data_IF_587041140453
#
_entry.id   IF_587041140453
#
_cell.length_a   1.000
_cell.length_b   1.000
_cell.length_c   1.000
_cell.angle_alpha   90.00
_cell.angle_beta   90.00
_cell.angle_gamma   90.00
#
_symmetry.space_group_name_H-M   'P 1'
#
loop_
_entity.id
_entity.type
_entity.pdbx_description
1 polymer ?
#
# COMPACT_ATOMS: atom_id res chain seq x y z
N UNK A 1 16.02 -4.97 8.09
CA UNK A 1 17.01 -4.55 8.13
C UNK A 1 17.19 -3.27 6.81
N UNK A 2 17.57 -1.89 7.39
CA UNK A 2 17.62 -1.07 6.15
C UNK A 2 19.06 -1.22 5.77
N UNK A 3 18.81 -0.08 5.06
CA UNK A 3 20.46 0.49 4.59
C UNK A 3 21.84 0.94 5.62
N UNK A 4 22.92 0.42 5.83
CA UNK A 4 23.83 0.97 6.53
C UNK A 4 23.53 2.74 6.74
N UNK A 5 23.30 3.44 6.28
CA UNK A 5 22.87 4.95 6.60
C UNK A 5 21.42 4.95 6.96
N UNK A 6 20.86 4.10 7.01
CA UNK A 6 19.18 4.19 7.25
C UNK A 6 18.38 5.13 5.93
N UNK A 7 17.38 4.57 5.61
CA UNK A 7 16.38 5.10 4.78
C UNK A 7 14.92 6.02 6.40
N UNK A 8 14.84 7.41 5.47
CA UNK A 8 14.08 8.00 6.73
C UNK A 8 12.88 8.85 5.67
N UNK A 9 11.26 8.54 6.43
CA UNK A 9 10.59 9.45 5.51
C UNK A 9 9.97 10.06 6.69
N UNK A 10 8.93 11.15 5.84
CA UNK A 10 8.46 12.53 7.05
C UNK A 10 7.22 11.36 7.37
N UNK A 11 7.17 10.90 8.83
CA UNK A 11 5.59 10.23 8.63
C UNK A 11 5.65 10.35 10.45
N UNK A 12 4.84 9.66 10.71
CA UNK A 12 4.23 9.71 11.97
C UNK A 12 4.28 8.14 12.24
N UNK A 13 5.03 7.56 12.76
CA UNK A 13 5.60 5.76 13.10
C UNK A 13 4.48 5.41 13.52
N UNK A 14 3.71 5.90 14.06
CA UNK A 14 2.22 5.27 14.92
C UNK A 14 1.13 4.93 13.88
N UNK A 15 0.99 5.89 13.06
CA UNK A 15 0.06 5.84 12.10
C UNK A 15 0.48 5.30 10.43
N UNK A 16 2.16 5.40 10.29
CA UNK A 16 2.46 4.17 9.16
C UNK A 16 2.12 3.01 9.49
N UNK A 17 2.80 2.15 10.69
CA UNK A 17 2.59 1.53 11.11
C UNK A 17 1.48 0.71 11.41
N UNK A 18 -0.20 1.37 11.36
CA UNK A 18 -1.04 1.19 11.09
C UNK A 18 -1.36 0.94 9.48
N UNK A 19 -1.02 1.69 8.63
CA UNK A 19 -1.03 1.67 7.53
C UNK A 19 -0.69 -0.04 7.09
N UNK A 20 0.46 -0.21 7.33
CA UNK A 20 1.29 -1.87 7.43
C UNK A 20 0.31 -2.64 7.73
N UNK A 21 0.15 -2.55 8.78
CA UNK A 21 -0.93 -3.35 9.66
C UNK A 21 -2.27 -3.75 9.00
N UNK A 22 -2.85 -2.56 8.58
CA UNK A 22 -4.23 -2.69 7.05
C UNK A 22 -3.87 -3.24 6.26
N UNK A 23 -2.76 -3.30 5.64
CA UNK A 23 -2.47 -3.71 4.25
C UNK A 23 -1.96 -5.39 4.55
N UNK A 24 -1.47 -5.73 5.33
CA UNK A 24 -0.89 -6.81 5.10
C UNK A 24 -2.46 -8.04 6.25
N UNK A 25 -3.32 -7.39 6.67
CA UNK A 25 -4.14 -8.16 7.04
C UNK A 25 -5.09 -8.21 6.22
N UNK A 26 -4.89 -7.83 5.18
CA UNK A 26 -5.99 -7.84 4.28
C UNK A 26 -5.27 -8.27 2.97
N UNK A 27 -4.22 -8.67 2.88
CA UNK A 27 -3.95 -9.92 2.13
C UNK A 27 -4.03 -11.03 2.93
N UNK A 28 -3.72 -11.24 3.90
CA UNK A 28 -3.95 -12.24 5.12
C UNK A 28 -5.48 -12.78 4.19
N UNK A 29 -6.48 -11.66 4.52
CA UNK A 29 -7.76 -12.42 4.80
C UNK A 29 -7.87 -12.92 3.01
N UNK A 30 -7.29 -11.87 2.32
CA UNK A 30 -7.39 -12.48 0.15
C UNK A 30 -7.38 -13.94 0.43
N UNK A 31 -6.39 -14.12 1.18
CA UNK A 31 -5.94 -15.08 0.89
C UNK A 31 -5.69 -16.64 1.96
N UNK A 32 -7.19 -16.48 2.93
CA UNK A 32 -7.45 -17.18 3.54
C UNK A 32 -7.76 -18.48 3.34
N UNK A 33 -7.26 -19.55 3.31
CA UNK A 33 -8.16 -20.86 3.03
C UNK A 33 -6.87 -21.18 1.52
N UNK A 34 -6.20 -20.69 1.04
CA UNK A 34 -5.33 -20.86 -0.16
C UNK A 34 -4.20 -21.19 -0.13
N UNK A 35 -3.40 -22.56 0.01
CA UNK A 35 -1.83 -23.23 -0.11
C UNK A 35 -1.09 -21.84 -0.76
N UNK A 36 0.25 -22.02 -0.24
CA UNK A 36 1.18 -21.45 -1.16
C UNK A 36 1.09 -19.86 -0.98
N UNK A 37 -0.12 -19.19 -0.30
CA UNK A 37 0.34 -18.09 0.06
C UNK A 37 1.20 -17.35 0.78
N UNK A 38 1.88 -16.44 -0.51
CA UNK A 38 3.12 -15.46 -0.16
C UNK A 38 2.48 -14.08 -0.14
N UNK A 39 3.45 -13.28 1.43
CA UNK A 39 3.30 -11.91 1.02
C UNK A 39 5.02 -11.46 0.76
N UNK A 40 4.98 -10.45 -0.43
CA UNK A 40 6.38 -10.27 -0.54
C UNK A 40 6.54 -8.55 -0.37
N UNK A 41 7.33 -8.02 0.61
CA UNK A 41 7.41 -6.52 0.61
C UNK A 41 8.93 -6.27 0.44
N UNK A 42 8.78 -5.06 -0.52
CA UNK A 42 10.34 -4.47 -1.19
C UNK A 42 10.58 -3.15 -0.84
N UNK A 43 10.89 -2.69 -0.33
CA UNK A 43 11.33 -1.31 -0.03
C UNK A 43 12.55 -1.10 -0.95
N UNK A 44 12.18 0.51 -2.17
CA UNK A 44 12.80 0.94 -2.77
C UNK A 44 12.71 2.69 -2.17
N UNK A 45 14.54 3.12 -2.21
CA UNK A 45 14.28 4.56 -1.93
C UNK A 45 14.88 5.08 -2.94
N UNK A 46 14.79 6.77 -3.54
CA UNK A 46 15.64 7.57 -3.92
C UNK A 46 15.09 7.53 -5.42
N UNK A 47 13.51 7.09 -5.50
CA UNK A 47 12.77 7.17 -6.70
C UNK A 47 12.55 8.60 -7.20
N UNK A 48 12.78 8.92 -8.09
CA UNK A 48 12.99 10.77 -8.36
C UNK A 48 11.93 10.68 -9.57
N UNK A 49 11.57 9.95 -10.57
CA UNK A 49 10.84 9.79 -11.85
C UNK A 49 10.16 8.50 -12.37
N UNK A 50 9.20 8.74 -12.74
CA UNK A 50 8.40 7.15 -13.34
C UNK A 50 8.31 6.43 -12.66
N UNK A 51 7.12 7.39 -11.64
CA UNK A 51 6.21 6.75 -10.69
C UNK A 51 4.93 6.39 -11.14
N UNK A 52 5.10 4.92 -12.14
CA UNK A 52 3.72 4.94 -13.58
C UNK A 52 2.64 4.51 -13.15
N UNK A 53 2.59 4.59 -11.37
CA UNK A 53 1.59 3.97 -10.75
C UNK A 53 0.75 4.95 -10.23
N UNK A 54 1.30 5.91 -10.28
CA UNK A 54 1.02 7.35 -9.55
C UNK A 54 1.32 8.43 -10.32
N UNK A 55 0.79 8.67 -11.33
CA UNK A 55 1.39 10.00 -12.63
C UNK A 55 1.54 11.09 -12.19
N UNK A 56 -0.05 11.31 -10.97
CA UNK A 56 0.04 12.60 -10.46
C UNK A 56 0.66 13.39 -9.09
N UNK A 57 1.79 12.17 -9.13
CA UNK A 57 3.01 12.44 -8.31
C UNK A 57 3.94 13.00 -8.76
N UNK A 58 3.85 14.33 -8.75
CA UNK A 58 5.28 15.33 -9.64
C UNK A 58 6.21 15.53 -8.69
N UNK A 59 7.42 14.86 -8.84
CA UNK A 59 8.78 14.75 -8.50
C UNK A 59 9.72 15.68 -8.61
N UNK A 60 9.43 16.95 -9.62
CA UNK A 60 10.82 17.24 -9.82
C UNK A 60 11.97 17.47 -9.28
N UNK A 61 11.83 17.82 -7.63
CA UNK A 61 13.14 18.08 -6.75
C UNK A 61 12.84 17.02 -5.58
N UNK A 62 11.97 16.05 -5.64
CA UNK A 62 11.78 15.12 -4.73
C UNK A 62 12.12 13.70 -4.87
N UNK A 63 12.87 13.29 -3.85
CA UNK A 63 13.00 11.72 -3.68
C UNK A 63 11.93 11.00 -2.84
N UNK A 64 11.60 10.00 -3.86
CA UNK A 64 10.23 9.06 -3.09
C UNK A 64 10.68 7.72 -2.46
N UNK A 65 10.15 7.35 -1.45
CA UNK A 65 10.36 6.14 -0.96
C UNK A 65 9.47 5.07 -1.48
N UNK A 66 9.35 4.23 -2.33
CA UNK A 66 8.24 3.40 -2.30
C UNK A 66 8.22 1.77 -2.00
N UNK A 67 7.16 1.55 -1.46
CA UNK A 67 6.85 0.22 -0.46
C UNK A 67 5.58 -0.72 -1.13
N UNK A 68 6.36 -1.84 -1.43
CA UNK A 68 5.16 -2.70 -2.33
C UNK A 68 4.85 -3.69 -1.17
N UNK A 69 3.86 -4.04 -1.38
CA UNK A 69 3.25 -5.18 -0.65
C UNK A 69 2.64 -6.17 -1.22
N UNK A 70 3.23 -7.15 -1.89
CA UNK A 70 2.34 -7.71 -2.49
C UNK A 70 1.99 -9.28 -1.46
N UNK A 71 0.64 -9.86 -2.51
CA UNK A 71 0.36 -10.87 -2.19
C UNK A 71 -0.19 -12.20 -3.37
N UNK A 72 0.24 -13.14 -3.26
CA UNK A 72 -0.38 -13.76 -4.32
C UNK A 72 -2.26 -14.78 -4.04
N UNK A 73 -3.06 -13.42 -3.50
CA UNK A 73 -4.57 -13.92 -3.28
C UNK A 73 -4.88 -14.20 -4.79
N UNK A 74 -6.68 -13.89 -4.51
CA UNK A 74 -7.21 -13.60 -6.17
C UNK A 74 -7.13 -12.22 -6.80
N UNK A 75 -6.52 -11.34 -6.23
CA UNK A 75 -6.69 -10.17 -6.41
C UNK A 75 -8.25 -9.56 -6.31
N UNK A 76 -8.51 -8.23 -6.56
CA UNK A 76 -9.79 -7.43 -6.60
C UNK A 76 -10.78 -7.21 -7.69
N UNK A 77 -12.49 -7.67 -7.28
CA UNK A 77 -12.88 -7.80 -8.41
C UNK A 77 -12.96 -6.85 -8.88
N UNK A 78 -13.09 -6.74 -10.25
CA UNK A 78 -12.78 -5.66 -11.17
C UNK A 78 -13.91 -4.70 -10.86
N UNK A 79 -15.53 -4.82 -10.61
CA UNK A 79 -16.20 -4.00 -10.22
C UNK A 79 -16.16 -3.32 -8.76
N UNK A 80 -15.35 -3.59 -8.08
CA UNK A 80 -15.30 -2.99 -6.61
C UNK A 80 -13.49 -2.39 -6.29
N UNK A 81 -12.73 -2.04 -8.18
CA UNK A 81 -11.54 -1.41 -7.32
C UNK A 81 -11.75 -0.44 -7.19
N UNK A 82 -12.90 0.34 -8.06
CA UNK A 82 -13.02 1.55 -7.43
C UNK A 82 -13.20 2.30 -6.32
N UNK A 83 -13.93 1.25 -5.58
CA UNK A 83 -14.46 1.33 -4.11
C UNK A 83 -13.27 1.28 -3.24
N UNK A 84 -12.12 0.49 -3.46
CA UNK A 84 -11.42 -0.07 -2.51
C UNK A 84 -11.07 0.95 -0.70
N UNK A 85 -10.96 2.36 -1.63
CA UNK A 85 -11.02 3.56 -0.69
C UNK A 85 -11.88 4.19 -0.29
N UNK A 86 -13.02 3.67 -0.61
CA UNK A 86 -14.27 3.93 -0.20
C UNK A 86 -15.02 3.88 1.36
N UNK A 87 -15.24 4.72 2.47
CA UNK A 87 -15.38 4.45 3.63
C UNK A 87 -16.55 3.12 3.81
N UNK A 88 -16.63 2.98 4.66
CA UNK A 88 -17.66 1.73 5.00
C UNK A 88 -17.96 0.71 3.73
N UNK A 89 -17.20 0.84 3.18
CA UNK A 89 -17.49 -0.23 1.75
C UNK A 89 -16.57 -1.36 2.23
N UNK A 90 -17.11 -2.68 2.00
CA UNK A 90 -15.93 -3.86 2.65
C UNK A 90 -16.98 -5.33 1.82
N UNK A 91 -16.13 -6.41 1.19
CA UNK A 91 -16.71 -7.61 0.70
C UNK A 91 -16.74 -8.44 1.71
N UNK A 92 -15.99 -8.08 2.95
CA UNK A 92 -15.38 -8.92 3.84
C UNK A 92 -16.62 -9.19 5.20
N UNK A 93 -17.40 -10.41 5.57
CA UNK A 93 -18.02 -10.30 6.69
C UNK A 93 -17.41 -9.94 7.60
N UNK A 94 -16.00 -9.45 7.94
CA UNK A 94 -15.90 -9.30 9.86
C UNK A 94 -15.14 -7.39 9.28
N UNK A 95 -15.17 -7.29 8.85
CA UNK A 95 -14.22 -5.76 8.25
C UNK A 95 -15.39 -4.56 8.36
N UNK A 96 -14.93 -3.73 9.35
CA UNK A 96 -15.90 -2.50 9.32
C UNK A 96 -15.59 -1.66 7.67
N UNK A 97 -14.80 -1.95 6.69
CA UNK A 97 -14.47 -1.43 5.70
C UNK A 97 -13.98 -0.05 5.86
N UNK A 98 -12.99 0.38 6.56
CA UNK A 98 -12.34 1.37 7.02
C UNK A 98 -10.97 1.07 7.14
N UNK A 99 -10.07 -0.41 6.90
CA UNK A 99 -8.80 -0.07 7.17
C UNK A 99 -8.24 0.56 5.48
N UNK A 100 -8.27 0.48 4.59
CA UNK A 100 -7.88 0.95 3.45
C UNK A 100 -8.21 2.64 3.31
N UNK A 101 -9.53 3.29 3.81
CA UNK A 101 -9.74 4.64 3.59
C UNK A 101 -9.16 5.13 4.48
N UNK A 102 -8.83 4.70 6.14
CA UNK A 102 -7.64 5.21 7.23
C UNK A 102 -6.51 5.57 6.47
N UNK A 103 -5.91 3.89 5.97
CA UNK A 103 -4.60 3.84 5.26
C UNK A 103 -4.02 4.87 4.22
N UNK A 104 -5.35 5.52 3.10
CA UNK A 104 -5.28 6.23 2.50
C UNK A 104 -4.98 8.04 3.06
N UNK A 105 -5.76 8.08 3.94
CA UNK A 105 -5.68 9.52 4.98
C UNK A 105 -4.66 9.40 5.51
N UNK A 106 -4.07 8.31 5.95
CA UNK A 106 -3.08 8.49 6.42
C UNK A 106 -1.38 9.10 5.79
N UNK A 107 -1.38 7.92 4.86
CA UNK A 107 -0.07 7.93 3.61
C UNK A 107 -0.74 9.29 2.92
N UNK A 108 -1.82 10.24 2.60
CA UNK A 108 -2.27 11.32 1.94
C UNK A 108 -1.73 12.61 3.05
N UNK A 109 -2.30 12.64 4.14
CA UNK A 109 -2.00 13.33 5.48
C UNK A 109 -0.26 13.46 5.71
N UNK A 110 -0.01 12.63 5.17
CA UNK A 110 1.78 12.42 5.53
C UNK A 110 2.73 13.58 3.88
N UNK A 111 1.77 13.52 3.02
CA UNK A 111 2.05 14.21 1.64
C UNK A 111 2.63 13.10 0.66
N UNK A 112 2.25 11.88 1.42
CA UNK A 112 2.42 10.51 0.06
C UNK A 112 1.26 10.48 -1.17
N UNK A 113 1.19 9.42 -1.69
CA UNK A 113 0.73 8.54 -2.22
C UNK A 113 0.13 7.43 -1.77
N UNK A 114 -0.66 6.34 -2.17
CA UNK A 114 -1.53 4.89 -2.32
C UNK A 114 -2.09 5.03 -3.46
N UNK A 115 -1.39 3.42 -3.90
CA UNK A 115 -1.90 2.78 -5.31
C UNK A 115 -1.89 1.66 -5.23
N UNK A 116 -2.57 0.49 -6.27
CA UNK A 116 -2.40 -0.90 -5.90
C UNK A 116 -2.52 -1.30 -7.12
N UNK A 117 -1.95 -2.24 -8.15
CA UNK A 117 -2.03 -2.75 -8.98
C UNK A 117 -2.64 -4.54 -8.82
N UNK A 118 -3.66 -5.16 -9.75
CA UNK A 118 -4.26 -6.01 -9.23
C UNK A 118 -4.56 -6.79 -10.15
N UNK A 119 -4.39 -8.49 -10.21
CA UNK A 119 -5.23 -9.54 -11.21
C UNK A 119 -5.48 -10.65 -10.61
N UNK A 120 -5.58 -11.10 -11.30
CA UNK A 120 -5.95 -12.83 -11.11
C UNK A 120 -4.88 -13.80 -10.30
N UNK A 121 -3.19 -12.97 -10.19
CA UNK A 121 -2.70 -13.51 -9.89
C UNK A 121 -1.98 -12.57 -8.55
N UNK A 122 -2.84 -11.96 -7.90
CA UNK A 122 -3.05 -11.46 -6.76
C UNK A 122 -2.71 -9.86 -6.82
N UNK A 123 -2.47 -9.07 -5.77
CA UNK A 123 -2.63 -7.76 -5.54
C UNK A 123 -1.15 -6.82 -4.86
N UNK A 124 -0.73 -5.94 -5.41
CA UNK A 124 -0.13 -5.09 -5.16
C UNK A 124 0.04 -4.09 -4.45
N UNK A 125 -0.08 -3.32 -3.28
CA UNK A 125 0.15 -1.89 -2.83
C UNK A 125 0.99 -1.11 -2.58
N UNK A 126 0.70 -0.31 -3.17
CA UNK A 126 2.08 0.50 -3.44
C UNK A 126 2.03 2.07 -2.23
N UNK A 127 2.53 2.19 -1.32
CA UNK A 127 3.17 3.25 -0.69
C UNK A 127 4.51 4.39 -1.16
N UNK A 128 3.86 5.20 -1.34
CA UNK A 128 4.81 6.14 -1.97
C UNK A 128 5.18 7.52 -0.39
N UNK A 129 5.93 7.54 0.02
CA UNK A 129 6.50 8.33 1.27
C UNK A 129 7.58 9.32 0.96
N UNK A 130 7.77 10.46 1.08
CA UNK A 130 8.44 11.39 0.88
C UNK A 130 9.80 11.19 1.89
N UNK A 131 11.02 10.97 1.06
CA UNK A 131 12.16 10.97 1.75
C UNK A 131 12.77 11.92 2.63
N UNK A 132 13.02 11.80 3.76
CA UNK A 132 13.39 12.93 4.97
C UNK A 132 14.88 13.15 4.11
#
# INVERSE_FOLDING_TARGET
>A
IGPENGVFAIVDADQITQVFTNIVKNALQAMQGRENSDIIIILKSHIKNNLAICPDIHTSNMNWIEISISDNGPGIAHDVREKVFVPNFTTKNTGAGLGLPISKNIVEGSGGKIAFQTSDAGTTFFIYLMKA
#
